data_IF_405650583543
#
_entry.id   IF_405650583543
#
_cell.length_a   1.000
_cell.length_b   1.000
_cell.length_c   1.000
_cell.angle_alpha   90.00
_cell.angle_beta   90.00
_cell.angle_gamma   90.00
#
_symmetry.space_group_name_H-M   'P 1'
#
loop_
_entity.id
_entity.type
_entity.pdbx_description
1 polymer ?
#
# COMPACT_ATOMS: atom_id res chain seq x y z
N UNK A 1 1.75 34.26 12.64
CA UNK A 1 2.94 33.23 11.52
C UNK A 1 2.32 32.69 10.40
N UNK A 2 1.98 32.92 9.46
CA UNK A 2 2.08 32.00 7.92
C UNK A 2 3.03 31.13 7.52
N UNK A 3 2.65 29.71 7.80
CA UNK A 3 3.77 28.58 7.20
C UNK A 3 2.80 28.00 5.94
N UNK A 4 3.54 29.26 4.76
CA UNK A 4 3.09 28.27 3.36
C UNK A 4 4.04 27.68 3.06
N UNK A 5 4.34 26.38 3.42
CA UNK A 5 4.85 25.39 3.22
C UNK A 5 4.49 24.76 1.42
N UNK A 6 5.04 25.67 0.47
CA UNK A 6 4.14 25.39 -1.30
C UNK A 6 5.36 24.43 -1.36
N UNK A 7 5.42 22.86 -0.86
CA UNK A 7 5.97 21.45 -1.69
C UNK A 7 4.73 21.20 -2.40
N UNK A 8 4.78 21.67 -3.71
CA UNK A 8 3.67 21.08 -5.04
C UNK A 8 4.33 20.06 -4.84
N UNK A 9 4.75 18.94 -4.08
CA UNK A 9 4.90 17.15 -4.70
C UNK A 9 3.53 16.50 -4.53
N UNK A 10 2.94 16.58 -5.34
CA UNK A 10 1.49 16.42 -4.98
C UNK A 10 1.45 14.61 -4.24
N UNK A 11 1.77 14.49 -3.34
CA UNK A 11 2.21 13.09 -2.55
C UNK A 11 0.58 12.44 -2.65
N UNK A 12 0.81 11.22 -2.92
CA UNK A 12 -0.85 10.14 -2.48
C UNK A 12 -0.64 10.01 -1.00
N UNK A 13 -2.31 10.42 -0.55
CA UNK A 13 -2.61 10.40 0.65
C UNK A 13 -4.04 9.94 0.71
N UNK A 14 -3.81 8.69 0.98
CA UNK A 14 -5.53 7.78 1.72
C UNK A 14 -6.27 8.79 2.81
N UNK A 15 -7.13 9.36 1.95
CA UNK A 15 -7.88 10.32 2.62
C UNK A 15 -9.47 9.64 3.42
N UNK A 16 -9.79 9.08 2.71
CA UNK A 16 -11.18 7.87 3.18
C UNK A 16 -11.07 6.74 2.95
N UNK A 17 -12.08 5.72 3.72
CA UNK A 17 -12.05 4.46 2.83
C UNK A 17 -13.22 3.93 3.51
N UNK A 18 -14.05 2.66 2.90
CA UNK A 18 -15.34 2.02 2.76
C UNK A 18 -14.58 0.45 2.84
N UNK A 19 -16.24 0.26 2.98
CA UNK A 19 -16.24 -1.82 2.26
C UNK A 19 -15.63 -1.63 0.56
N UNK A 20 -14.95 -2.50 0.44
CA UNK A 20 -14.48 -2.22 -0.70
C UNK A 20 -14.12 -1.12 -1.28
N UNK A 21 -13.80 -0.18 -1.07
CA UNK A 21 -12.61 0.78 -1.89
C UNK A 21 -11.96 1.73 -0.92
N UNK A 22 -10.93 2.41 -1.35
CA UNK A 22 -10.21 4.02 -0.44
C UNK A 22 -10.29 4.70 -1.20
N UNK A 23 -9.87 6.15 -0.50
CA UNK A 23 -10.18 7.43 -1.47
C UNK A 23 -8.41 7.80 -1.34
N UNK A 24 -7.59 7.81 -2.54
CA UNK A 24 -6.15 8.52 -2.49
C UNK A 24 -6.62 9.55 -3.03
N UNK A 25 -5.95 10.56 -2.39
CA UNK A 25 -6.67 12.51 -2.91
C UNK A 25 -8.03 12.08 -3.03
N UNK A 26 -8.34 12.44 -4.38
CA UNK A 26 -9.65 12.01 -4.95
C UNK A 26 -10.24 11.28 -5.20
N UNK A 27 -9.19 10.41 -5.59
CA UNK A 27 -9.46 9.16 -6.50
C UNK A 27 -9.89 8.23 -5.72
N UNK A 28 -11.61 7.82 -5.64
CA UNK A 28 -12.13 6.50 -5.18
C UNK A 28 -11.55 5.39 -6.42
N UNK A 29 -10.84 4.20 -5.21
CA UNK A 29 -10.37 3.04 -5.84
C UNK A 29 -11.40 1.80 -5.46
N UNK A 30 -11.66 1.19 -6.00
CA UNK A 30 -12.55 -0.36 -5.65
C UNK A 30 -11.59 -1.39 -6.13
N UNK A 31 -10.97 -1.34 -6.51
CA UNK A 31 -10.03 -2.58 -7.03
C UNK A 31 -8.57 -2.45 -6.22
N UNK A 32 -7.59 -4.18 -6.10
CA UNK A 32 -6.32 -3.50 -5.24
C UNK A 32 -5.25 -2.38 -6.66
N UNK A 33 -4.54 -2.04 -5.55
CA UNK A 33 -3.96 -0.87 -5.47
C UNK A 33 -2.73 -0.86 -4.81
N UNK A 34 -1.40 -0.80 -5.21
CA UNK A 34 -0.02 -0.08 -4.55
C UNK A 34 -0.11 1.69 -4.72
N UNK A 35 -0.07 2.27 -3.09
CA UNK A 35 0.15 3.47 -2.74
C UNK A 35 1.62 3.51 -2.06
N UNK A 36 2.06 4.27 -3.20
CA UNK A 36 3.57 5.11 -2.37
C UNK A 36 3.13 6.68 -2.16
N UNK A 37 4.48 7.38 -1.33
CA UNK A 37 3.96 8.41 -1.66
C UNK A 37 4.21 9.20 -2.85
N UNK A 38 4.77 8.87 -3.82
CA UNK A 38 4.83 9.37 -5.26
C UNK A 38 4.35 8.68 -6.34
N UNK A 39 4.01 7.53 -6.35
CA UNK A 39 3.02 6.80 -7.28
C UNK A 39 1.90 5.96 -6.75
N UNK A 40 1.18 5.79 -7.72
CA UNK A 40 -0.05 5.72 -7.74
C UNK A 40 -0.61 4.48 -8.68
N UNK A 41 -0.47 2.68 -8.18
CA UNK A 41 -0.60 1.64 -9.47
C UNK A 41 -1.62 0.99 -8.94
N UNK A 42 -2.95 1.65 -9.16
CA UNK A 42 -4.20 1.33 -9.38
C UNK A 42 -4.72 0.54 -10.00
N UNK A 43 -3.93 -0.51 -11.09
CA UNK A 43 -4.24 -1.65 -12.10
C UNK A 43 -3.60 -2.90 -11.35
N UNK A 44 -3.04 -2.81 -9.70
CA UNK A 44 -2.21 -3.98 -9.41
C UNK A 44 -2.84 -5.24 -9.52
N UNK A 45 -2.45 -6.01 -10.06
CA UNK A 45 -2.96 -7.46 -9.63
C UNK A 45 -2.28 -8.34 -8.21
N UNK A 46 -3.08 -9.18 -7.13
CA UNK A 46 -3.82 -9.81 -6.94
C UNK A 46 -5.25 -8.74 -7.07
N UNK A 47 -6.44 -9.31 -7.16
CA UNK A 47 -7.91 -8.59 -6.66
C UNK A 47 -8.54 -9.59 -5.24
N UNK A 48 -8.05 -10.78 -5.47
CA UNK A 48 -8.30 -11.37 -3.91
C UNK A 48 -7.15 -11.73 -3.15
N UNK A 49 -7.24 -12.12 -1.71
CA UNK A 49 -5.75 -13.01 -1.05
C UNK A 49 -5.46 -14.25 -1.77
N UNK A 50 -6.67 -14.78 -2.31
CA UNK A 50 -5.89 -16.39 -2.41
C UNK A 50 -5.04 -16.25 -3.93
N UNK A 51 -5.25 -15.19 -4.89
CA UNK A 51 -5.00 -14.96 -5.86
C UNK A 51 -3.23 -14.09 -6.05
N UNK A 52 -3.01 -14.37 -4.79
CA UNK A 52 -1.31 -13.81 -4.89
C UNK A 52 -0.48 -14.42 -4.89
N UNK A 53 0.59 -13.85 -5.96
CA UNK A 53 1.43 -15.19 -6.52
C UNK A 53 2.80 -14.46 -6.00
N UNK A 54 4.00 -15.03 -6.51
CA UNK A 54 5.08 -14.05 -6.23
C UNK A 54 5.31 -12.92 -7.05
N UNK A 55 4.98 -13.05 -8.10
CA UNK A 55 5.20 -11.82 -9.41
C UNK A 55 4.43 -10.79 -8.98
N UNK A 56 3.24 -10.83 -8.14
CA UNK A 56 2.43 -9.49 -7.52
C UNK A 56 3.71 -8.90 -6.35
N UNK A 57 4.84 -9.07 -5.74
CA UNK A 57 5.52 -9.31 -4.88
C UNK A 57 6.86 -8.36 -5.72
N UNK A 58 7.01 -8.74 -6.74
CA UNK A 58 8.56 -8.58 -7.24
C UNK A 58 8.00 -7.35 -8.05
N UNK A 59 6.86 -6.86 -8.80
CA UNK A 59 6.19 -5.74 -8.90
C UNK A 59 6.67 -4.38 -7.87
N UNK A 60 6.33 -5.08 -6.66
CA UNK A 60 6.38 -3.79 -5.55
C UNK A 60 7.66 -3.46 -5.30
N UNK A 61 8.50 -4.48 -5.40
CA UNK A 61 10.25 -4.68 -4.98
C UNK A 61 10.88 -3.06 -6.18
N UNK A 62 10.23 -3.18 -7.23
CA UNK A 62 10.27 -2.11 -8.43
C UNK A 62 10.23 -0.51 -8.24
N UNK A 63 9.23 -0.67 -7.46
CA UNK A 63 8.99 0.71 -6.87
C UNK A 63 9.79 1.48 -5.69
N UNK A 64 11.27 0.26 -5.20
CA UNK A 64 12.04 0.36 -4.25
C UNK A 64 11.77 0.88 -2.54
N UNK A 65 10.25 0.29 -2.40
CA UNK A 65 9.97 0.70 -0.84
C UNK A 65 11.40 0.24 0.37
N UNK A 66 10.43 0.91 1.31
CA UNK A 66 11.88 0.46 2.43
C UNK A 66 11.07 -0.70 3.42
N UNK A 67 10.12 -0.12 3.18
CA UNK A 67 8.38 -0.64 4.16
C UNK A 67 7.46 -1.16 3.21
N UNK A 68 6.73 -2.33 3.31
CA UNK A 68 5.60 -2.67 2.61
C UNK A 68 4.46 -2.83 3.55
N UNK A 69 3.08 -2.16 3.46
CA UNK A 69 2.05 -2.56 4.61
C UNK A 69 1.27 -3.28 3.16
N UNK A 70 1.05 -4.91 3.63
CA UNK A 70 0.10 -5.64 2.81
C UNK A 70 -1.16 -5.29 3.90
N UNK A 71 -2.26 -4.52 3.00
CA UNK A 71 -3.54 -4.53 3.22
C UNK A 71 -4.58 -5.98 3.16
N UNK A 72 -4.78 -6.75 3.91
CA UNK A 72 -5.55 -7.60 3.05
C UNK A 72 -6.42 -8.20 3.46
N UNK A 73 -7.32 -6.91 2.88
CA UNK A 73 -8.62 -6.59 3.11
C UNK A 73 -9.35 -6.40 4.66
N UNK A 74 -10.39 -7.04 4.92
CA UNK A 74 -11.40 -6.67 5.76
C UNK A 74 -10.84 -7.27 6.77
N UNK A 75 -9.76 -8.15 6.99
CA UNK A 75 -8.86 -9.45 8.35
C UNK A 75 -7.85 -9.21 7.62
N UNK A 76 -7.22 -9.39 8.73
CA UNK A 76 -5.42 -9.83 8.48
C UNK A 76 -4.80 -10.91 8.54
N UNK A 77 -4.54 -11.58 6.98
CA UNK A 77 -4.42 -12.92 6.54
C UNK A 77 -2.86 -12.94 6.40
N UNK A 78 -2.02 -13.48 6.82
CA UNK A 78 -0.79 -13.91 6.50
C UNK A 78 -0.31 -14.49 5.16
N UNK A 79 0.23 -13.82 4.11
CA UNK A 79 0.47 -14.92 2.87
C UNK A 79 1.82 -15.65 3.41
N UNK A 80 1.67 -16.93 2.38
CA UNK A 80 3.01 -18.27 2.50
C UNK A 80 4.43 -17.31 2.42
N UNK A 81 4.92 -17.11 3.57
CA UNK A 81 6.17 -16.58 3.53
C UNK A 81 6.97 -16.44 1.73
N UNK A 82 7.14 -17.52 1.14
CA UNK A 82 7.41 -17.82 0.04
C UNK A 82 7.33 -16.73 -1.18
N UNK A 83 5.82 -15.94 -0.71
CA UNK A 83 5.20 -15.03 -1.43
C UNK A 83 5.82 -13.81 -1.20
N UNK A 84 6.47 -13.80 -0.08
CA UNK A 84 6.87 -12.24 0.34
C UNK A 84 8.66 -12.29 -0.04
N UNK A 85 9.13 -13.39 0.18
CA UNK A 85 10.54 -13.56 -0.35
C UNK A 85 11.52 -12.90 -0.95
N UNK A 86 10.97 -12.39 -2.05
CA UNK A 86 11.68 -11.40 -2.99
C UNK A 86 11.82 -10.26 -2.52
N UNK A 87 10.92 -9.71 -1.75
CA UNK A 87 10.98 -8.62 -0.45
C UNK A 87 12.22 -8.63 0.21
N UNK A 88 11.75 -9.56 1.30
CA UNK A 88 12.83 -9.77 2.13
C UNK A 88 14.36 -10.02 1.61
N UNK A 89 14.70 -10.68 0.64
CA UNK A 89 15.82 -10.52 -0.12
C UNK A 89 16.32 -9.51 -0.27
N UNK A 90 15.41 -8.59 -0.58
CA UNK A 90 15.87 -7.23 -1.10
C UNK A 90 16.04 -5.77 0.98
N UNK A 91 15.58 -6.73 1.44
CA UNK A 91 15.63 -6.22 2.72
C UNK A 91 14.76 -5.49 3.26
N UNK A 92 13.62 -5.34 2.08
CA UNK A 92 12.20 -4.62 2.52
C UNK A 92 11.31 -5.26 3.72
N UNK A 93 11.09 -4.46 4.41
CA UNK A 93 10.09 -4.60 6.03
C UNK A 93 9.17 -5.06 4.89
N UNK A 94 8.22 -6.37 5.46
CA UNK A 94 6.37 -6.39 5.07
C UNK A 94 6.13 -6.82 6.43
N UNK A 95 5.06 -5.68 6.55
CA UNK A 95 3.53 -6.12 7.67
C UNK A 95 2.92 -6.19 6.79
N UNK A 96 1.93 -6.85 7.88
CA UNK A 96 0.55 -7.65 7.50
C UNK A 96 -0.47 -6.93 8.17
N UNK A 97 -1.50 -6.44 7.47
CA UNK A 97 -2.77 -5.76 8.30
C UNK A 97 -3.83 -5.99 7.28
N UNK A 98 -5.61 -5.60 8.08
CA UNK A 98 -6.33 -5.68 7.45
C UNK A 98 -6.24 -3.99 6.87
N UNK A 99 -6.67 -4.12 5.57
CA UNK A 99 -6.80 -3.04 4.39
C UNK A 99 -6.92 -1.69 5.69
N UNK A 100 -8.01 -1.91 6.53
CA UNK A 100 -8.33 -0.68 7.15
C UNK A 100 -6.99 0.25 8.42
N UNK A 101 -6.41 -0.84 8.75
CA UNK A 101 -5.15 -1.00 9.03
C UNK A 101 -4.02 -0.26 8.69
N UNK A 102 -4.08 -0.75 7.08
CA UNK A 102 -2.68 -0.59 6.12
C UNK A 102 -3.01 1.25 5.85
N UNK A 103 -4.32 1.35 5.53
CA UNK A 103 -4.40 2.91 5.02
C UNK A 103 -4.45 3.79 6.36
N UNK A 104 -4.29 3.12 7.65
CA UNK A 104 -3.83 4.55 8.71
C UNK A 104 -2.35 4.83 8.65
N UNK A 105 -1.88 3.34 8.97
CA UNK A 105 -0.32 3.14 9.04
C UNK A 105 0.46 3.53 8.05
N UNK A 106 0.03 3.93 6.56
CA UNK A 106 0.85 4.14 5.19
C UNK A 106 0.81 5.62 6.07
N UNK A 107 0.01 6.82 6.10
CA UNK A 107 -0.30 8.05 6.25
C UNK A 107 0.75 8.31 7.13
N UNK A 108 0.82 7.19 8.25
CA UNK A 108 1.69 7.91 9.76
C UNK A 108 3.33 7.31 9.13
N UNK A 109 3.77 6.27 8.48
CA UNK A 109 5.04 6.45 7.70
C UNK A 109 5.59 7.47 6.59
N UNK A 110 4.70 7.40 5.81
CA UNK A 110 4.68 7.95 5.44
C UNK A 110 4.95 10.00 4.98
N UNK A 111 4.44 9.73 6.30
CA UNK A 111 4.62 11.63 7.39
C UNK A 111 5.84 11.54 7.76
N UNK A 112 6.22 10.53 8.26
CA UNK A 112 8.15 10.57 8.48
C UNK A 112 8.76 10.30 7.49
N UNK A 113 8.42 10.98 6.25
CA UNK A 113 9.57 10.72 5.01
C UNK A 113 10.26 9.53 4.77
N UNK A 114 9.48 8.46 5.17
CA UNK A 114 10.10 7.40 4.87
C UNK A 114 9.61 6.79 3.21
N UNK A 115 10.47 5.83 3.29
CA UNK A 115 9.56 4.63 1.46
C UNK A 115 8.71 4.10 1.75
N UNK A 116 7.21 4.21 1.74
CA UNK A 116 6.19 2.95 2.01
C UNK A 116 5.60 2.84 1.00
N UNK A 117 5.54 1.53 0.93
CA UNK A 117 3.99 0.94 -0.23
C UNK A 117 2.82 0.35 0.00
N UNK A 118 1.98 1.00 0.40
CA UNK A 118 0.73 0.43 0.65
C UNK A 118 0.20 -0.54 -0.23
N UNK A 119 0.20 -1.78 -0.25
CA UNK A 119 -0.39 -2.70 -1.03
C UNK A 119 -1.66 -3.26 -0.36
N UNK A 120 -2.52 -3.01 -0.97
CA UNK A 120 -3.85 -2.77 -0.76
C UNK A 120 -4.96 -3.81 -1.67
N UNK A 121 -5.54 -4.77 -0.41
CA UNK A 121 -6.92 -5.62 -1.51
C UNK A 121 -7.87 -5.07 -1.32
N UNK A 122 -8.75 -4.62 -1.79
CA UNK A 122 -10.48 -4.56 -1.84
C UNK A 122 -11.34 -5.98 -1.69
N UNK A 123 -11.48 -5.63 -0.73
CA UNK A 123 -12.09 -7.39 -0.16
C UNK A 123 -13.52 -7.20 0.23
N UNK A 124 -14.91 -7.77 -0.04
CA UNK A 124 -15.87 -7.45 0.53
C UNK A 124 -15.98 -8.66 1.64
#
# INVERSE_FOLDING_TARGET
MRFSLNTDTNRYFIKSRGPGWVNVNEQQIHRSVIVTPDQLVTDWPPQTFVDLEERHFEAIVALEPEIVLLGTGDRQRFPHPRLTQSLLAQGIGVEVMDTAAACRTYNIIMLEDRRVAAALLMID
#
